data_IF_101047999106
#
_entry.id   IF_101047999106
#
_cell.length_a   1.000
_cell.length_b   1.000
_cell.length_c   1.000
_cell.angle_alpha   90.00
_cell.angle_beta   90.00
_cell.angle_gamma   90.00
#
_symmetry.space_group_name_H-M   'P 1'
#
loop_
_entity.id
_entity.type
_entity.pdbx_description
1 polymer ?
#
# COMPACT_ATOMS: atom_id res chain seq x y z
N UNK A 1 -24.04 -5.73 -2.03
CA UNK A 1 -22.92 -4.22 -2.05
C UNK A 1 -22.90 -3.63 -3.44
N UNK A 2 -23.31 -2.62 -3.14
CA UNK A 2 -22.58 -1.74 -4.93
C UNK A 2 -21.70 -0.84 -4.14
N UNK A 3 -20.44 -1.25 -5.24
CA UNK A 3 -19.24 -0.42 -4.98
C UNK A 3 -19.13 0.40 -5.97
N UNK A 4 -18.36 1.64 -5.63
CA UNK A 4 -17.96 2.60 -6.95
C UNK A 4 -16.87 2.55 -7.09
N UNK A 5 -15.85 1.71 -8.20
CA UNK A 5 -14.50 2.37 -8.17
C UNK A 5 -13.91 3.57 -8.65
N UNK A 6 -13.57 4.77 -7.91
CA UNK A 6 -13.16 5.96 -8.41
C UNK A 6 -11.68 6.22 -8.82
N UNK A 7 -11.29 6.55 -10.05
CA UNK A 7 -10.33 6.29 -10.76
C UNK A 7 -9.55 4.77 -11.14
N UNK A 8 -9.69 4.90 -12.51
CA UNK A 8 -9.31 3.65 -13.74
C UNK A 8 -8.11 3.59 -13.78
N UNK A 9 -7.55 3.90 -13.37
CA UNK A 9 -5.67 3.60 -13.61
C UNK A 9 -5.23 1.61 -13.49
N UNK A 10 -4.28 1.84 -12.99
CA UNK A 10 -3.71 0.66 -13.02
C UNK A 10 -4.36 -0.04 -11.31
N UNK A 11 -4.18 0.56 -10.43
CA UNK A 11 -4.96 0.09 -8.84
C UNK A 11 -6.71 0.24 -9.50
N UNK A 12 -7.10 1.29 -9.99
CA UNK A 12 -8.69 0.63 -10.51
C UNK A 12 -9.01 -0.26 -11.01
N UNK A 13 -8.11 -0.78 -12.02
CA UNK A 13 -8.08 -2.37 -12.82
C UNK A 13 -8.00 -3.27 -11.58
N UNK A 14 -7.32 -3.11 -10.86
CA UNK A 14 -7.25 -4.19 -9.89
C UNK A 14 -8.08 -4.01 -9.39
N UNK A 15 -9.15 -3.30 -8.58
CA UNK A 15 -10.23 -3.49 -7.84
C UNK A 15 -11.05 -4.29 -8.74
N UNK A 16 -11.24 -3.66 -9.79
CA UNK A 16 -11.92 -4.20 -11.00
C UNK A 16 -12.30 -6.36 -10.95
N UNK A 17 -10.83 -6.42 -10.99
CA UNK A 17 -10.72 -7.71 -11.03
C UNK A 17 -11.07 -8.46 -9.45
N UNK A 18 -10.62 -7.82 -8.55
CA UNK A 18 -10.96 -7.85 -6.86
C UNK A 18 -12.31 -8.18 -6.77
N UNK A 19 -13.36 -6.60 -7.31
CA UNK A 19 -14.69 -7.06 -7.47
C UNK A 19 -15.33 -7.92 -8.15
N UNK A 20 -14.79 -8.27 -9.53
CA UNK A 20 -15.15 -9.60 -10.15
C UNK A 20 -15.44 -10.50 -9.38
N UNK A 21 -13.91 -11.09 -9.06
CA UNK A 21 -13.73 -12.70 -8.14
C UNK A 21 -14.80 -12.58 -7.47
N UNK A 22 -15.18 -11.44 -6.78
CA UNK A 22 -15.67 -11.72 -5.45
C UNK A 22 -17.39 -11.88 -5.86
N UNK A 23 -17.59 -11.65 -7.20
CA UNK A 23 -18.68 -11.19 -7.57
C UNK A 23 -19.60 -10.45 -7.08
N UNK A 24 -19.03 -9.19 -6.82
CA UNK A 24 -19.90 -7.96 -6.41
C UNK A 24 -20.41 -6.94 -7.33
N UNK A 25 -21.15 -6.38 -7.33
CA UNK A 25 -21.41 -5.32 -8.36
C UNK A 25 -21.00 -4.10 -8.23
N UNK A 26 -20.69 -3.44 -9.16
CA UNK A 26 -19.54 -2.18 -8.89
C UNK A 26 -20.35 -1.32 -10.24
N UNK A 27 -19.78 0.16 -10.00
CA UNK A 27 -19.90 1.40 -11.04
C UNK A 27 -18.26 1.39 -11.38
N UNK A 28 -17.84 2.33 -12.55
CA UNK A 28 -16.60 2.70 -12.39
C UNK A 28 -16.58 4.34 -12.54
N UNK A 29 -15.68 5.69 -12.09
CA UNK A 29 -15.84 6.70 -12.29
C UNK A 29 -14.17 6.98 -12.16
N UNK A 30 -14.28 7.46 -13.44
CA UNK A 30 -12.73 7.88 -14.01
C UNK A 30 -13.28 9.59 -14.86
N UNK A 31 -12.64 10.57 -14.00
CA UNK A 31 -12.60 12.28 -14.83
C UNK A 31 -11.61 12.07 -16.48
N UNK A 32 -10.83 11.52 -16.38
CA UNK A 32 -10.36 11.28 -17.31
C UNK A 32 -10.50 10.69 -18.89
N UNK A 33 -11.55 9.16 -18.20
CA UNK A 33 -11.92 8.69 -19.12
C UNK A 33 -13.42 8.79 -19.63
N UNK A 34 -13.87 9.26 -21.30
CA UNK A 34 -14.87 10.01 -21.43
C UNK A 34 -16.43 8.55 -21.27
N UNK A 35 -15.74 7.24 -21.22
CA UNK A 35 -17.09 6.10 -21.10
C UNK A 35 -16.97 6.30 -19.47
N UNK A 36 -16.12 6.33 -18.54
CA UNK A 36 -16.64 6.57 -17.27
C UNK A 36 -16.73 8.14 -16.66
N UNK A 37 -16.57 9.06 -16.93
CA UNK A 37 -16.87 10.14 -16.87
C UNK A 37 -18.69 10.83 -16.66
N UNK A 38 -18.96 9.99 -15.38
CA UNK A 38 -20.34 10.51 -14.98
C UNK A 38 -20.33 10.52 -13.86
N UNK A 39 -21.20 11.50 -13.53
CA UNK A 39 -22.24 11.98 -12.10
C UNK A 39 -22.51 11.29 -11.39
N UNK A 40 -22.13 10.52 -10.22
CA UNK A 40 -22.66 10.05 -9.38
C UNK A 40 -23.13 10.46 -7.71
N UNK A 41 -24.18 9.98 -7.36
CA UNK A 41 -24.55 10.14 -6.06
C UNK A 41 -23.81 9.49 -4.85
N UNK A 42 -22.76 9.73 -4.60
CA UNK A 42 -21.62 8.93 -3.45
C UNK A 42 -22.38 8.36 -2.86
N UNK A 43 -23.83 9.22 -1.81
CA UNK A 43 -24.50 8.00 -1.02
C UNK A 43 -25.20 7.07 -1.47
N UNK A 44 -25.28 6.56 -2.60
CA UNK A 44 -25.85 5.42 -3.01
C UNK A 44 -25.01 3.98 -2.90
N UNK A 45 -24.19 4.34 -3.02
CA UNK A 45 -22.51 3.14 -2.29
C UNK A 45 -22.67 3.03 -1.64
N UNK A 46 -22.40 1.58 -1.56
CA UNK A 46 -22.05 0.70 0.16
C UNK A 46 -20.68 0.97 0.22
N UNK A 47 -19.68 1.06 -0.34
CA UNK A 47 -18.43 1.37 -0.31
C UNK A 47 -17.97 2.16 -1.95
N UNK A 48 -16.43 2.97 -1.52
CA UNK A 48 -15.92 3.63 -2.48
C UNK A 48 -14.51 2.91 -2.28
N UNK A 49 -14.23 2.49 -3.77
CA UNK A 49 -13.03 2.28 -3.72
C UNK A 49 -11.72 3.11 -4.47
N UNK A 50 -11.31 3.72 -3.73
CA UNK A 50 -10.28 5.15 -4.03
C UNK A 50 -8.95 5.01 -4.45
N UNK A 51 -8.43 4.98 -5.77
CA UNK A 51 -7.09 4.88 -6.30
C UNK A 51 -6.55 5.94 -5.69
N UNK A 52 -4.98 5.38 -5.38
CA UNK A 52 -4.02 6.46 -4.29
C UNK A 52 -3.71 7.78 -5.47
N UNK A 53 -3.44 7.99 -6.69
CA UNK A 53 -3.11 8.45 -7.84
C UNK A 53 -4.82 9.72 -7.30
N UNK A 54 -5.92 10.09 -6.83
CA UNK A 54 -6.74 10.70 -6.95
C UNK A 54 -6.58 11.74 -5.91
N UNK A 55 -6.08 13.22 -6.13
CA UNK A 55 -5.52 14.09 -5.20
C UNK A 55 -6.41 14.46 -3.84
N UNK A 56 -5.38 14.72 -2.96
CA UNK A 56 -5.94 14.46 -1.65
C UNK A 56 -7.37 14.94 -1.08
N UNK A 57 -7.50 17.10 -2.00
CA UNK A 57 -8.75 17.58 -1.73
C UNK A 57 -9.99 16.47 -2.30
N UNK A 58 -9.89 15.77 -3.21
CA UNK A 58 -11.06 15.10 -3.92
C UNK A 58 -11.06 14.50 -2.96
N UNK A 59 -10.39 13.11 -2.21
CA UNK A 59 -10.24 12.20 -1.38
C UNK A 59 -11.38 12.50 -0.38
N UNK A 60 -10.91 13.84 0.15
CA UNK A 60 -11.30 14.28 1.50
C UNK A 60 -12.86 14.46 1.16
N UNK A 61 -13.36 15.42 -0.14
CA UNK A 61 -15.06 15.48 -0.59
C UNK A 61 -15.56 14.15 -0.51
N UNK A 62 -14.69 13.53 -1.36
CA UNK A 62 -15.39 11.76 -1.48
C UNK A 62 -15.74 11.75 0.09
N UNK A 63 -14.87 11.46 1.29
CA UNK A 63 -15.17 10.55 2.27
C UNK A 63 -15.85 11.79 3.12
N UNK A 64 -16.27 12.85 2.83
CA UNK A 64 -17.33 13.64 3.81
C UNK A 64 -18.93 12.92 3.18
N UNK A 65 -18.40 13.02 1.71
CA UNK A 65 -20.31 12.14 1.41
C UNK A 65 -20.72 10.76 1.46
N UNK A 66 -19.17 10.27 1.80
CA UNK A 66 -19.16 8.98 2.03
C UNK A 66 -18.66 8.22 3.19
N UNK A 67 -18.82 7.49 3.64
CA UNK A 67 -18.11 7.83 5.11
C UNK A 67 -17.44 5.66 5.07
N UNK A 68 -17.36 5.43 4.01
CA UNK A 68 -16.79 3.92 3.52
C UNK A 68 -16.12 4.28 2.35
N UNK A 69 -15.04 4.52 2.19
CA UNK A 69 -14.04 5.14 1.20
C UNK A 69 -12.90 4.22 1.71
N UNK A 70 -12.49 3.02 0.91
CA UNK A 70 -11.52 2.52 0.83
C UNK A 70 -10.43 2.36 -0.26
N UNK A 71 -9.06 2.29 0.19
CA UNK A 71 -7.82 1.85 -0.56
C UNK A 71 -7.47 0.68 -1.47
N UNK A 72 -6.95 0.39 -1.69
CA UNK A 72 -6.22 -0.56 -2.28
C UNK A 72 -5.24 -1.36 -0.99
N UNK A 73 -4.54 -0.54 -0.29
CA UNK A 73 -4.22 -0.88 1.08
C UNK A 73 -5.03 -1.62 1.76
N UNK A 74 -6.22 -1.00 2.18
CA UNK A 74 -7.17 -1.20 3.13
C UNK A 74 -7.87 -2.38 2.87
N UNK A 75 -7.85 -2.63 1.89
CA UNK A 75 -8.76 -3.94 1.56
C UNK A 75 -7.77 -5.29 1.54
N UNK A 76 -6.52 -5.05 1.32
CA UNK A 76 -5.39 -6.20 0.78
C UNK A 76 -5.33 -6.18 2.50
N UNK A 77 -4.94 -5.57 3.34
CA UNK A 77 -4.47 -5.78 5.12
C UNK A 77 -5.77 -6.38 5.45
N UNK A 78 -6.79 -6.19 5.29
CA UNK A 78 -8.13 -7.20 5.44
C UNK A 78 -8.16 -8.97 4.96
N UNK A 79 -7.50 -8.54 3.89
CA UNK A 79 -8.14 -10.08 2.93
C UNK A 79 -7.07 -11.02 2.68
N UNK A 80 -5.61 -10.35 3.17
CA UNK A 80 -4.58 -11.35 2.73
C UNK A 80 -3.82 -11.75 4.00
N UNK A 81 -3.25 -12.76 4.06
CA UNK A 81 -2.68 -13.15 5.48
C UNK A 81 -1.13 -13.58 4.99
N UNK A 82 -0.10 -12.70 3.82
CA UNK A 82 0.91 -13.22 4.16
C UNK A 82 1.93 -11.90 5.48
N UNK A 83 3.06 -12.35 5.58
CA UNK A 83 3.36 -11.19 6.15
C UNK A 83 4.26 -10.24 5.56
N UNK A 84 3.52 -8.96 5.64
CA UNK A 84 3.48 -7.60 4.80
C UNK A 84 4.50 -6.79 5.43
N UNK A 85 5.62 -6.73 4.20
CA UNK A 85 7.10 -5.67 4.78
C UNK A 85 6.50 -4.77 3.62
N UNK A 86 6.38 -3.40 4.48
CA UNK A 86 6.55 -2.00 3.75
C UNK A 86 7.44 -1.27 4.18
N UNK A 87 7.75 -0.63 2.12
CA UNK A 87 9.22 -0.08 2.25
C UNK A 87 8.52 1.56 1.64
N UNK A 88 9.34 2.55 2.16
CA UNK A 88 8.64 3.63 2.20
C UNK A 88 10.51 4.59 1.68
N UNK A 89 10.13 5.86 1.40
CA UNK A 89 11.02 6.53 1.17
C UNK A 89 11.08 7.46 -0.02
N UNK A 90 11.75 8.90 0.30
CA UNK A 90 12.20 9.64 -1.24
C UNK A 90 12.74 8.91 -1.64
N UNK A 91 14.13 8.23 -2.10
CA UNK A 91 15.27 7.76 -2.39
C UNK A 91 14.91 6.47 -3.01
N UNK A 92 15.52 5.39 -3.90
CA UNK A 92 16.53 4.38 -3.67
C UNK A 92 14.49 3.40 -3.11
N UNK A 93 13.35 3.32 -2.96
CA UNK A 93 12.43 2.41 -2.69
C UNK A 93 12.16 1.00 -3.68
N UNK A 94 12.22 1.40 -4.80
CA UNK A 94 12.12 0.12 -5.76
C UNK A 94 13.30 -0.31 -6.16
N UNK A 95 14.68 0.06 -5.76
CA UNK A 95 15.76 -1.00 -5.96
C UNK A 95 15.73 -1.79 -4.22
N UNK A 96 15.44 -1.26 -2.96
CA UNK A 96 15.47 -1.87 -1.84
C UNK A 96 14.35 -2.70 -1.96
N UNK A 97 12.99 -2.46 -2.45
CA UNK A 97 11.64 -3.60 -1.90
C UNK A 97 12.32 -4.50 -3.13
N UNK A 98 12.94 -4.35 -4.68
CA UNK A 98 13.21 -5.43 -5.56
C UNK A 98 14.22 -6.47 -4.90
N UNK A 99 15.70 -6.00 -4.58
CA UNK A 99 16.98 -6.99 -3.58
C UNK A 99 16.36 -7.60 -2.65
N UNK A 100 15.41 -6.90 -1.88
CA UNK A 100 14.29 -7.67 -0.32
C UNK A 100 13.68 -8.52 -1.20
N UNK A 101 12.92 -9.00 -2.06
CA UNK A 101 12.15 -9.32 -3.05
C UNK A 101 12.80 -11.04 -3.20
N UNK A 102 13.93 -10.56 -4.53
CA UNK A 102 15.22 -11.31 -4.66
C UNK A 102 15.88 -12.37 -3.35
N UNK A 103 16.56 -11.28 -2.13
CA UNK A 103 16.66 -12.10 -0.79
C UNK A 103 15.56 -13.35 -0.43
N UNK A 104 14.58 -12.58 -0.14
CA UNK A 104 13.57 -13.81 0.43
C UNK A 104 13.13 -14.75 -0.47
N UNK A 105 13.27 -14.80 -1.89
CA UNK A 105 12.52 -15.48 -2.78
C UNK A 105 13.92 -16.76 -3.12
N UNK A 106 15.26 -16.48 -2.52
CA UNK A 106 16.46 -17.86 -1.99
C UNK A 106 15.50 -18.53 -0.79
N UNK A 107 15.43 -17.91 0.26
CA UNK A 107 15.11 -19.11 1.59
C UNK A 107 13.32 -19.16 1.28
N UNK A 108 12.64 -18.81 0.89
CA UNK A 108 11.15 -19.08 0.97
C UNK A 108 10.45 -18.16 -0.55
N UNK A 109 9.17 -17.84 -0.31
CA UNK A 109 8.16 -17.18 -1.40
C UNK A 109 7.96 -15.47 -1.08
N UNK A 110 8.06 -14.71 -1.80
CA UNK A 110 7.61 -13.59 -1.62
C UNK A 110 6.90 -12.89 -3.05
N UNK A 111 6.08 -11.86 -2.43
CA UNK A 111 5.14 -11.02 -3.79
C UNK A 111 6.28 -9.86 -4.04
N UNK A 112 6.19 -8.98 -4.70
CA UNK A 112 6.56 -7.74 -5.18
C UNK A 112 5.32 -6.92 -4.98
N UNK A 113 4.96 -5.73 -4.34
CA UNK A 113 3.79 -5.24 -4.67
C UNK A 113 3.91 -4.03 -4.60
N UNK A 114 3.07 -3.16 -5.12
CA UNK A 114 2.81 -1.63 -4.61
C UNK A 114 2.35 -0.80 -5.80
N UNK A 115 3.73 0.10 -5.60
CA UNK A 115 4.33 1.05 -6.38
C UNK A 115 4.78 1.02 -7.53
N UNK A 116 5.25 -0.25 -7.54
CA UNK A 116 6.32 -1.27 -8.11
C UNK A 116 5.64 -2.63 -8.47
N UNK A 117 6.09 -3.54 -9.07
CA UNK A 117 5.81 -4.91 -9.96
C UNK A 117 4.07 -5.08 -9.92
N UNK A 118 3.54 -5.72 -8.80
CA UNK A 118 1.69 -6.10 -8.94
C UNK A 118 1.29 -4.91 -8.05
N UNK A 119 -0.42 -4.77 -8.80
CA UNK A 119 -1.02 -3.80 -7.90
C UNK A 119 -1.85 -5.03 -6.92
N UNK A 120 -1.66 -4.87 -5.19
CA UNK A 120 -1.19 -5.39 -4.24
C UNK A 120 -2.96 -6.38 -4.30
N UNK A 121 -3.71 -6.05 -4.46
CA UNK A 121 -4.92 -6.77 -4.76
C UNK A 121 -4.94 -8.10 -5.82
N UNK A 122 -4.44 -7.89 -6.86
CA UNK A 122 -3.85 -9.05 -7.76
C UNK A 122 -3.27 -9.90 -6.86
N UNK A 123 -2.92 -9.78 -5.69
CA UNK A 123 -2.12 -11.03 -4.92
C UNK A 123 -2.11 -11.22 -3.89
N UNK A 124 -3.50 -11.19 -3.54
CA UNK A 124 -4.30 -11.48 -2.19
C UNK A 124 -3.93 -12.97 -2.15
N UNK A 125 -4.05 -13.71 -1.09
CA UNK A 125 -4.07 -15.47 -0.77
C UNK A 125 -3.47 -15.99 -2.14
N UNK A 126 -2.23 -15.45 -2.52
CA UNK A 126 -1.85 -16.00 -3.80
C UNK A 126 -0.58 -17.16 -3.03
N UNK A 127 -0.79 -18.11 -1.82
CA UNK A 127 0.09 -19.03 -1.22
C UNK A 127 1.22 -18.14 -1.01
N UNK A 128 1.75 -17.05 -1.78
CA UNK A 128 3.46 -16.26 -1.38
C UNK A 128 3.39 -15.73 0.26
N UNK A 129 4.19 -16.61 1.07
CA UNK A 129 4.51 -16.42 2.73
C UNK A 129 5.05 -14.81 2.74
N UNK A 130 5.17 -14.02 1.86
CA UNK A 130 5.58 -12.66 2.15
C UNK A 130 5.53 -11.63 1.00
N UNK A 131 4.74 -10.77 1.68
CA UNK A 131 4.35 -9.61 0.42
C UNK A 131 5.68 -8.11 0.66
N UNK A 132 6.19 -8.18 -0.09
CA UNK A 132 7.31 -6.82 -0.33
C UNK A 132 6.59 -5.91 -0.62
N UNK A 133 6.18 -4.58 0.26
CA UNK A 133 5.25 -3.96 -0.53
C UNK A 133 6.21 -1.99 -0.60
N UNK A 134 6.18 -1.73 -2.21
CA UNK A 134 6.52 -0.67 -1.79
C UNK A 134 5.40 0.33 -1.70
N UNK A 135 5.70 1.83 -0.74
CA UNK A 135 4.66 2.35 -0.68
C UNK A 135 4.91 3.70 -0.77
N UNK A 136 3.99 4.28 -1.64
CA UNK A 136 4.35 6.00 -1.90
C UNK A 136 3.84 6.70 -0.73
N UNK A 137 4.51 7.70 -0.48
CA UNK A 137 3.56 8.99 0.34
C UNK A 137 2.09 8.99 0.32
N UNK A 138 1.78 9.02 -0.95
CA UNK A 138 0.61 9.29 -1.70
C UNK A 138 -0.45 8.31 -1.12
N UNK A 139 -0.19 6.57 -1.15
CA UNK A 139 -0.63 5.47 -0.60
C UNK A 139 -0.54 5.27 1.45
N UNK A 140 0.54 5.88 1.83
CA UNK A 140 0.37 6.24 3.11
C UNK A 140 -0.63 6.97 3.94
N UNK A 141 -0.59 8.34 2.66
CA UNK A 141 -1.08 9.59 2.97
C UNK A 141 -3.03 8.85 3.60
N UNK A 142 -3.44 8.11 2.51
CA UNK A 142 -4.74 7.62 2.43
C UNK A 142 -5.18 6.04 3.44
N UNK A 143 -4.13 5.49 3.58
CA UNK A 143 -4.68 4.35 4.03
C UNK A 143 -5.38 4.71 5.57
N UNK A 144 -6.05 3.54 6.00
CA UNK A 144 -6.89 4.29 7.24
C UNK A 144 -6.34 3.28 8.55
N UNK A 145 -5.48 2.46 8.26
CA UNK A 145 -4.95 1.91 9.41
C UNK A 145 -3.07 1.50 8.81
N UNK A 146 -2.56 0.88 9.57
CA UNK A 146 -0.93 0.59 9.37
C UNK A 146 -1.11 -1.26 9.76
N UNK A 147 -1.56 -1.68 8.73
CA UNK A 147 -1.52 -3.13 9.20
C UNK A 147 -0.14 -4.09 8.66
N UNK A 148 0.77 -3.41 8.50
CA UNK A 148 2.38 -3.72 8.22
C UNK A 148 2.97 -5.16 9.32
N UNK A 149 3.52 -5.68 8.68
CA UNK A 149 4.04 -6.94 10.09
C UNK A 149 5.83 -6.12 10.16
N UNK A 150 6.42 -5.12 8.77
CA UNK A 150 7.46 -4.17 9.16
C UNK A 150 7.70 -3.35 8.58
N UNK A 151 8.06 -2.20 8.68
CA UNK A 151 8.06 -0.97 8.31
C UNK A 151 9.40 -0.31 7.45
N UNK A 152 9.86 0.02 6.43
CA UNK A 152 11.31 0.19 6.78
C UNK A 152 10.85 1.93 5.93
N UNK A 153 11.62 2.76 6.17
CA UNK A 153 11.72 4.23 6.27
C UNK A 153 13.16 4.81 5.57
N UNK A 154 13.72 4.40 4.60
CA UNK A 154 15.10 4.78 4.33
C UNK A 154 15.50 5.91 3.96
N UNK A 155 14.61 7.12 3.46
CA UNK A 155 15.30 8.53 3.43
C UNK A 155 13.92 9.44 3.37
N UNK A 156 14.43 10.44 4.09
CA UNK A 156 12.87 11.63 3.55
C UNK A 156 13.90 13.15 3.06
N UNK A 157 13.36 13.59 2.03
CA UNK A 157 14.29 14.69 1.14
C UNK A 157 12.91 15.15 0.21
N UNK A 158 12.87 16.46 0.03
CA UNK A 158 11.59 17.55 -0.23
C UNK A 158 11.09 17.04 -1.69
N UNK A 159 10.27 16.18 -1.44
CA UNK A 159 9.40 15.79 -2.67
C UNK A 159 7.97 16.00 -2.54
N UNK A 160 7.12 15.94 -3.80
CA UNK A 160 5.91 16.10 -3.36
C UNK A 160 5.09 17.03 -2.88
N UNK A 161 5.66 18.59 -2.84
CA UNK A 161 4.73 19.30 -1.61
C UNK A 161 3.81 20.25 -2.68
N UNK A 162 3.44 19.79 -3.76
CA UNK A 162 2.10 20.32 -4.11
C UNK A 162 1.12 19.69 -4.53
N UNK A 163 1.28 18.25 -3.49
CA UNK A 163 0.14 17.60 -3.34
C UNK A 163 -0.07 17.49 -1.42
N UNK A 164 1.11 17.37 -1.03
CA UNK A 164 1.06 17.64 0.39
C UNK A 164 1.10 19.01 1.08
N UNK A 165 1.50 19.80 0.47
CA UNK A 165 1.27 21.39 0.77
C UNK A 165 2.69 21.69 1.82
N UNK A 166 3.41 21.10 2.34
CA UNK A 166 4.16 21.41 3.04
C UNK A 166 5.69 20.16 3.29
N UNK A 167 6.60 20.37 3.77
CA UNK A 167 7.53 19.30 3.89
C UNK A 167 6.81 17.70 5.37
N UNK A 168 6.93 19.26 6.31
CA UNK A 168 6.25 18.40 7.76
C UNK A 168 4.93 17.48 6.98
N UNK A 169 4.24 17.89 6.11
CA UNK A 169 2.57 16.96 5.93
C UNK A 169 3.30 16.24 4.92
N UNK A 170 4.62 15.96 4.24
CA UNK A 170 4.59 14.94 3.73
C UNK A 170 5.59 13.68 3.77
N UNK A 171 6.68 14.62 5.46
CA UNK A 171 7.35 13.59 6.11
C UNK A 171 6.41 13.05 6.75
N UNK A 172 5.08 13.57 7.75
CA UNK A 172 4.34 12.63 8.34
C UNK A 172 3.37 11.80 7.55
N UNK A 173 3.72 11.41 6.50
CA UNK A 173 2.78 11.11 5.75
C UNK A 173 3.47 9.58 5.14
N UNK A 174 4.64 9.56 5.22
CA UNK A 174 5.91 8.65 5.38
C UNK A 174 6.01 8.19 6.58
N UNK A 175 5.79 8.34 7.66
CA UNK A 175 6.19 8.19 9.13
C UNK A 175 5.28 7.47 9.35
N UNK A 176 4.37 7.42 9.17
CA UNK A 176 3.04 6.35 9.37
C UNK A 176 3.26 4.70 9.19
N UNK A 177 4.50 4.56 8.07
CA UNK A 177 5.17 3.16 8.06
C UNK A 177 5.60 2.82 9.55
N UNK A 178 6.06 3.70 10.07
CA UNK A 178 6.58 3.22 11.63
C UNK A 178 5.90 3.27 12.39
N UNK A 179 4.23 2.84 12.09
CA UNK A 179 3.39 2.13 13.00
C UNK A 179 2.98 0.95 12.90
N UNK A 180 3.57 0.66 12.30
CA UNK A 180 3.97 -1.21 11.95
C UNK A 180 4.11 -2.03 13.25
N UNK A 181 4.05 -2.81 13.53
CA UNK A 181 3.95 -4.43 14.25
C UNK A 181 6.10 -4.26 14.70
N UNK A 182 6.20 -4.19 14.06
CA UNK A 182 8.17 -3.85 13.96
C UNK A 182 8.61 -2.41 12.90
N UNK A 183 9.63 -1.82 12.59
CA UNK A 183 10.05 -0.99 12.50
C UNK A 183 11.53 -0.20 12.15
N UNK A 184 11.96 0.25 11.02
CA UNK A 184 13.64 0.65 10.85
C UNK A 184 13.09 1.92 10.24
N UNK A 185 14.19 2.73 10.99
CA UNK A 185 14.19 4.24 10.15
C UNK A 185 15.76 4.19 9.34
N UNK A 186 15.62 5.39 8.98
CA UNK A 186 17.46 5.78 8.89
C UNK A 186 18.12 6.54 9.76
N UNK A 187 17.41 7.19 10.83
CA UNK A 187 17.78 7.65 12.26
C UNK A 187 18.09 6.51 13.14
N UNK A 188 17.84 5.06 12.64
CA UNK A 188 17.92 3.65 13.58
C UNK A 188 19.41 3.72 13.51
N UNK A 189 19.75 3.24 14.73
CA UNK A 189 21.25 2.86 15.28
C UNK A 189 21.62 1.85 14.48
N UNK A 190 23.05 1.29 13.63
CA UNK A 190 23.38 0.09 12.93
C UNK A 190 23.12 -0.75 13.81
N UNK A 191 23.67 -0.98 14.96
CA UNK A 191 23.12 -1.91 15.81
C UNK A 191 21.85 -2.62 16.47
N UNK A 192 21.11 -1.98 15.99
CA UNK A 192 19.20 -2.23 16.25
C UNK A 192 18.68 -2.69 14.97
N UNK A 193 19.39 -2.10 13.49
CA UNK A 193 19.44 -2.97 12.29
C UNK A 193 19.70 -4.53 13.00
N UNK A 194 20.87 -4.21 13.21
CA UNK A 194 21.73 -6.14 13.66
C UNK A 194 20.78 -6.84 14.37
N UNK A 195 20.29 -6.06 15.31
CA UNK A 195 19.26 -6.98 16.47
C UNK A 195 17.98 -7.20 15.64
N UNK A 196 17.52 -6.43 14.92
CA UNK A 196 15.92 -6.47 14.42
C UNK A 196 16.47 -7.98 13.37
N UNK A 197 17.43 -7.62 12.26
CA UNK A 197 17.57 -9.22 11.39
C UNK A 197 17.84 -10.20 12.11
N UNK A 198 19.01 -10.17 13.23
CA UNK A 198 18.91 -11.58 13.82
C UNK A 198 17.72 -11.84 14.93
N UNK A 199 17.21 -11.05 15.54
CA UNK A 199 15.44 -11.26 15.80
C UNK A 199 14.71 -11.42 15.03
N UNK A 200 14.66 -11.57 13.52
CA UNK A 200 13.81 -11.89 12.48
C UNK A 200 14.41 -13.63 12.09
N UNK A 201 15.45 -13.60 12.35
CA UNK A 201 16.53 -15.06 12.08
C UNK A 201 16.14 -16.26 13.00
N UNK A 202 15.74 -15.97 14.71
CA UNK A 202 15.37 -16.42 15.87
C UNK A 202 13.97 -16.73 15.41
N UNK A 203 12.68 -16.01 15.04
CA UNK A 203 11.83 -16.22 15.30
C UNK A 203 11.21 -17.13 14.18
N UNK A 204 11.81 -17.35 12.76
CA UNK A 204 10.85 -17.28 11.93
C UNK A 204 11.82 -18.26 10.90
N UNK A 205 13.31 -17.94 10.57
CA UNK A 205 14.09 -18.39 9.33
C UNK A 205 14.43 -19.78 10.46
N UNK A 206 14.74 -20.78 10.01
CA UNK A 206 14.99 -22.08 10.17
C UNK A 206 15.95 -21.99 9.39
N UNK A 207 17.17 -21.47 9.59
CA UNK A 207 18.52 -21.92 8.33
C UNK A 207 18.95 -22.94 8.52
N UNK A 208 18.32 -24.15 8.26
CA UNK A 208 18.56 -25.63 8.30
C UNK A 208 19.92 -25.37 7.30
N UNK A 209 21.37 -26.19 7.31
CA UNK A 209 22.34 -26.17 6.28
C UNK A 209 22.73 -24.94 5.01
N UNK A 210 23.35 -23.82 5.71
CA UNK A 210 24.47 -23.51 5.08
C UNK A 210 25.77 -24.53 5.50
#
# INVERSE_FOLDING_TARGET
MKSLIYGYGKTGKSFERYLNNKKLNFDIYDANISKFNKKYDLKIFDQILCSPGIPKKKFEEIKKENNNVLTDLDIFFKDDTSIKIGITGTNRKSTTAYHLHQLFNIYSSSNLLGNIGNPVLDSINNNKKYSIIELSSFQLDKMRSNKLDFGILLNIEVDHLDYHGDFELYKLSKEKILLSKDSISYEMNPYKLFEWITKMKAEKIEFENL
#
